data_IF_727951954340
#
_entry.id   IF_727951954340
#
_cell.length_a   1.000
_cell.length_b   1.000
_cell.length_c   1.000
_cell.angle_alpha   90.00
_cell.angle_beta   90.00
_cell.angle_gamma   90.00
#
_symmetry.space_group_name_H-M   'P 1'
#
loop_
_entity.id
_entity.type
_entity.pdbx_description
1 polymer ?
#
# COMPACT_ATOMS: atom_id res chain seq x y z
N UNK A 1 6.19 4.81 6.56
CA UNK A 1 5.90 6.56 6.25
C UNK A 1 4.16 6.51 6.76
N UNK A 2 3.99 7.51 7.74
CA UNK A 2 2.90 7.44 7.90
C UNK A 2 2.12 9.10 6.86
N UNK A 3 1.88 8.31 5.83
CA UNK A 3 1.15 8.76 4.16
C UNK A 3 -0.12 9.62 4.73
N UNK A 4 -0.48 9.22 5.58
CA UNK A 4 -2.12 9.82 5.64
C UNK A 4 -1.96 10.90 6.81
N UNK A 5 -2.51 12.19 7.03
CA UNK A 5 -2.55 13.03 7.59
C UNK A 5 -3.41 12.56 8.96
N UNK A 6 -4.31 11.79 9.06
CA UNK A 6 -5.31 10.64 9.75
C UNK A 6 -4.84 9.12 9.34
N UNK A 7 -4.27 9.13 10.50
CA UNK A 7 -3.79 7.47 10.14
C UNK A 7 -5.07 6.56 10.36
N UNK A 8 -5.27 5.45 9.59
CA UNK A 8 -6.86 4.34 10.26
C UNK A 8 -6.27 3.93 11.80
N UNK A 9 -7.34 3.86 12.36
CA UNK A 9 -7.33 3.09 13.64
C UNK A 9 -7.88 1.89 13.57
N UNK A 10 -7.33 0.84 13.90
CA UNK A 10 -7.70 -0.57 14.27
C UNK A 10 -8.61 -0.62 15.54
N UNK A 11 -9.31 -1.28 16.04
CA UNK A 11 -10.46 -1.26 17.41
C UNK A 11 -11.09 -2.55 17.23
N UNK A 12 -10.41 -3.51 17.95
CA UNK A 12 -11.21 -4.73 17.92
C UNK A 12 -11.43 -6.08 16.42
N UNK A 13 -9.51 -5.84 15.88
CA UNK A 13 -9.85 -6.19 14.14
C UNK A 13 -10.19 -5.38 13.04
N UNK A 14 -10.80 -4.67 13.77
CA UNK A 14 -11.54 -3.34 12.85
C UNK A 14 -11.14 -1.93 12.17
N UNK A 15 -11.55 -1.85 11.20
CA UNK A 15 -11.41 -0.35 11.23
C UNK A 15 -12.69 0.43 10.73
N UNK A 16 -13.07 1.57 11.44
CA UNK A 16 -13.99 2.35 11.34
C UNK A 16 -14.37 3.05 9.75
N UNK A 17 -15.77 2.68 9.13
CA UNK A 17 -15.51 3.70 7.41
C UNK A 17 -15.58 5.24 7.78
N UNK A 18 -14.71 5.99 7.26
CA UNK A 18 -14.48 7.46 7.29
C UNK A 18 -15.86 8.16 6.77
N UNK A 19 -16.17 9.20 7.61
CA UNK A 19 -17.61 10.09 7.08
C UNK A 19 -17.60 11.02 6.55
N UNK A 20 -16.21 11.63 5.87
CA UNK A 20 -16.03 12.52 4.86
C UNK A 20 -16.65 12.28 4.00
N UNK A 21 -16.41 13.13 2.54
CA UNK A 21 -17.28 12.71 1.26
C UNK A 21 -15.94 12.49 0.73
N UNK A 22 -15.99 11.55 -0.74
CA UNK A 22 -15.69 10.96 -1.66
C UNK A 22 -14.85 9.31 -0.40
N UNK A 23 -13.66 9.58 -0.72
CA UNK A 23 -12.72 8.33 0.21
C UNK A 23 -12.36 8.83 1.53
N UNK A 24 -12.63 10.02 2.08
CA UNK A 24 -12.66 10.81 3.41
C UNK A 24 -11.11 10.16 4.17
N UNK A 25 -10.21 10.45 3.19
CA UNK A 25 -8.42 10.43 3.65
C UNK A 25 -7.98 12.08 3.03
N UNK A 26 -7.18 12.07 4.22
CA UNK A 26 -6.00 13.21 3.02
C UNK A 26 -4.59 12.69 3.18
N UNK A 27 -3.90 12.89 2.44
CA UNK A 27 -2.51 12.35 2.05
C UNK A 27 -1.68 13.46 2.06
N UNK A 28 -0.39 12.92 3.08
CA UNK A 28 1.02 14.08 2.82
C UNK A 28 1.51 14.30 1.75
N UNK A 29 1.52 14.71 0.71
CA UNK A 29 1.57 15.20 -0.07
C UNK A 29 3.37 15.28 -0.20
N UNK A 30 3.79 16.49 0.65
CA UNK A 30 5.50 16.55 0.62
C UNK A 30 5.98 15.23 1.22
N UNK A 31 5.50 14.37 2.25
CA UNK A 31 6.31 13.03 2.69
C UNK A 31 5.97 12.41 1.03
N UNK A 32 5.03 12.36 0.27
CA UNK A 32 5.02 11.31 -0.97
C UNK A 32 6.55 11.97 -1.43
N UNK A 33 6.30 13.04 -1.95
CA UNK A 33 7.25 13.75 -2.99
C UNK A 33 8.78 13.62 -2.30
N UNK A 34 9.22 13.45 -1.16
CA UNK A 34 10.26 13.29 -0.05
C UNK A 34 10.80 11.83 -0.51
N UNK A 35 9.75 10.67 -0.40
CA UNK A 35 10.10 9.67 -1.06
C UNK A 35 9.85 8.42 -2.38
N UNK A 36 9.71 9.69 -3.53
CA UNK A 36 9.69 9.09 -4.93
C UNK A 36 10.91 8.10 -5.60
N UNK A 37 11.75 8.71 -4.92
CA UNK A 37 12.79 8.60 -5.42
C UNK A 37 13.56 7.03 -4.53
N UNK A 38 12.87 6.55 -3.42
CA UNK A 38 12.99 5.50 -2.66
C UNK A 38 12.07 4.38 -3.34
N UNK A 39 11.88 4.88 -4.39
CA UNK A 39 10.75 3.44 -5.18
C UNK A 39 12.00 2.48 -5.44
N UNK A 40 11.92 1.22 -5.20
CA UNK A 40 12.88 0.13 -5.58
C UNK A 40 11.52 -0.78 -6.26
N UNK A 41 11.49 -0.93 -7.60
CA UNK A 41 10.02 -2.13 -7.99
C UNK A 41 10.68 -2.98 -7.52
N UNK A 42 9.62 -3.89 -6.56
CA UNK A 42 10.19 -5.05 -6.37
C UNK A 42 9.13 -6.28 -7.29
N UNK A 43 10.23 -6.72 -8.34
CA UNK A 43 9.33 -7.60 -9.45
C UNK A 43 8.78 -8.54 -8.69
N UNK A 44 7.81 -8.73 -9.33
CA UNK A 44 7.18 -10.09 -7.77
C UNK A 44 7.72 -11.22 -8.60
N UNK A 45 8.47 -12.52 -7.25
CA UNK A 45 9.49 -13.67 -7.36
C UNK A 45 8.58 -14.52 -8.31
N UNK A 46 9.01 -14.99 -9.31
CA UNK A 46 8.96 -15.87 -10.32
C UNK A 46 8.92 -17.37 -10.09
N UNK A 47 7.94 -18.14 -9.92
CA UNK A 47 7.99 -19.69 -9.86
C UNK A 47 7.90 -20.27 -10.72
N UNK A 48 8.61 -21.21 -11.05
CA UNK A 48 8.76 -22.24 -11.91
C UNK A 48 8.51 -23.58 -11.57
N UNK A 49 7.81 -24.33 -12.43
CA UNK A 49 7.86 -25.78 -12.51
C UNK A 49 9.02 -26.39 -13.06
N UNK A 50 9.13 -27.40 -12.71
CA UNK A 50 10.61 -28.68 -13.17
C UNK A 50 10.58 -28.44 -14.49
N UNK A 51 9.87 -28.39 -15.02
CA UNK A 51 9.64 -28.32 -16.36
C UNK A 51 9.79 -27.12 -17.36
N UNK A 52 9.74 -25.56 -16.65
CA UNK A 52 10.36 -24.48 -16.59
C UNK A 52 8.97 -23.73 -16.75
N UNK A 53 7.90 -24.06 -16.87
CA UNK A 53 6.51 -23.38 -17.06
C UNK A 53 6.22 -22.27 -16.11
N UNK A 54 5.38 -21.08 -16.06
CA UNK A 54 5.43 -20.81 -14.78
C UNK A 54 4.22 -21.29 -13.98
N UNK A 55 4.81 -21.20 -12.29
CA UNK A 55 3.52 -21.67 -11.76
C UNK A 55 2.62 -20.42 -11.59
N UNK A 56 1.31 -20.17 -11.11
CA UNK A 56 0.40 -19.59 -10.65
C UNK A 56 0.72 -18.79 -9.14
N UNK A 57 0.48 -17.16 -8.93
CA UNK A 57 0.74 -16.50 -7.31
C UNK A 57 0.00 -17.19 -6.61
#
# INVERSE_FOLDING_TARGET
FNLLATPFAVEEGMVKIPNAPGLGIEVQEHLIEEHLDAWNPHPPTLWQHPDGSHAEW
#
